data_IF_418496792714
#
_entry.id   IF_418496792714
#
_cell.length_a   1.000
_cell.length_b   1.000
_cell.length_c   1.000
_cell.angle_alpha   90.00
_cell.angle_beta   90.00
_cell.angle_gamma   90.00
#
_symmetry.space_group_name_H-M   'P 1'
#
loop_
_entity.id
_entity.type
_entity.pdbx_description
1 polymer ?
#
# COMPACT_ATOMS: atom_id res chain seq x y z
N UNK A 1 -16.03 -20.29 -17.63
CA UNK A 1 -14.58 -19.07 -18.00
C UNK A 1 -14.79 -18.26 -16.80
N UNK A 2 -13.22 -18.44 -16.23
CA UNK A 2 -13.58 -17.15 -14.68
C UNK A 2 -13.14 -15.95 -15.47
N UNK A 3 -13.81 -15.25 -15.13
CA UNK A 3 -13.25 -13.75 -15.75
C UNK A 3 -12.26 -13.17 -14.36
N UNK A 4 -11.19 -12.81 -15.06
CA UNK A 4 -10.59 -12.36 -14.28
C UNK A 4 -10.19 -10.78 -13.84
N UNK A 5 -11.09 -10.63 -13.04
CA UNK A 5 -11.81 -9.37 -12.25
C UNK A 5 -10.57 -8.40 -11.98
N UNK A 6 -10.25 -7.96 -12.90
CA UNK A 6 -9.11 -6.70 -13.54
C UNK A 6 -9.59 -5.44 -13.91
N UNK A 7 -10.34 -4.64 -13.10
CA UNK A 7 -11.21 -3.60 -14.14
C UNK A 7 -11.16 -2.54 -13.10
N UNK A 8 -10.44 -1.40 -12.92
CA UNK A 8 -10.11 -0.08 -11.96
C UNK A 8 -9.92 0.41 -11.10
N UNK A 9 -8.93 -0.66 -10.31
CA UNK A 9 -8.28 -0.07 -9.35
C UNK A 9 -7.17 1.10 -9.34
N UNK A 10 -6.83 1.13 -11.10
CA UNK A 10 -5.97 2.34 -11.59
C UNK A 10 -6.38 3.93 -11.09
N UNK A 11 -7.74 3.79 -11.71
CA UNK A 11 -8.67 4.95 -11.39
C UNK A 11 -9.36 4.71 -10.25
N UNK A 12 -9.96 3.90 -9.16
CA UNK A 12 -10.48 4.17 -8.40
C UNK A 12 -9.85 3.31 -7.34
N UNK A 13 -9.70 4.51 -5.69
CA UNK A 13 -8.80 3.97 -4.65
C UNK A 13 -9.66 3.15 -3.89
N UNK A 14 -8.72 2.22 -3.63
CA UNK A 14 -9.42 1.00 -2.50
C UNK A 14 -9.96 1.85 -1.32
N UNK A 15 -11.47 1.41 -0.85
CA UNK A 15 -11.89 1.51 0.67
C UNK A 15 -11.21 1.58 1.11
N UNK A 16 -11.28 2.11 3.11
CA UNK A 16 -10.80 1.07 4.07
C UNK A 16 -11.33 -0.12 4.53
N UNK A 17 -12.47 -0.48 4.39
CA UNK A 17 -12.97 -2.02 4.17
C UNK A 17 -12.39 -3.02 3.35
N UNK A 18 -12.31 -2.69 1.83
CA UNK A 18 -11.82 -3.37 0.98
C UNK A 18 -9.89 -3.23 0.92
N UNK A 19 -9.21 -2.79 1.34
CA UNK A 19 -7.77 -2.75 2.03
C UNK A 19 -7.91 -3.84 3.17
N UNK A 20 -8.57 -3.24 4.43
CA UNK A 20 -8.47 -4.27 5.53
C UNK A 20 -8.85 -5.71 5.02
N UNK A 21 -9.75 -5.99 4.37
CA UNK A 21 -9.99 -7.71 3.63
C UNK A 21 -8.97 -7.75 2.71
N UNK A 22 -8.13 -7.37 2.27
CA UNK A 22 -7.24 -7.97 1.35
C UNK A 22 -5.94 -7.71 2.68
N UNK A 23 -5.57 -6.92 3.65
CA UNK A 23 -4.61 -7.49 4.51
C UNK A 23 -4.69 -8.61 5.30
N UNK A 24 -5.76 -8.90 5.55
CA UNK A 24 -6.89 -10.17 6.22
C UNK A 24 -6.01 -11.56 5.71
N UNK A 25 -6.00 -11.44 4.40
CA UNK A 25 -6.14 -12.70 3.56
C UNK A 25 -4.12 -12.91 3.78
N UNK A 26 -3.16 -12.39 4.25
CA UNK A 26 -1.84 -12.35 4.28
C UNK A 26 -1.89 -13.42 5.54
N UNK A 27 -0.56 -14.80 5.28
CA UNK A 27 -1.18 -15.99 6.72
C UNK A 27 -0.06 -15.13 7.84
N UNK A 28 0.65 -14.45 7.41
CA UNK A 28 1.17 -13.23 8.44
C UNK A 28 1.03 -12.15 8.83
N UNK A 29 0.27 -11.93 10.00
CA UNK A 29 -0.59 -10.87 10.03
C UNK A 29 0.69 -9.45 10.99
N UNK A 30 1.71 -10.15 11.19
CA UNK A 30 2.71 -9.23 11.92
C UNK A 30 3.95 -8.45 10.99
N UNK A 31 3.29 -9.18 9.48
CA UNK A 31 4.28 -8.28 8.51
C UNK A 31 4.18 -6.67 8.28
N UNK A 32 5.45 -5.97 8.36
CA UNK A 32 5.45 -4.46 7.95
C UNK A 32 4.47 -3.93 7.11
N UNK A 33 4.03 -3.14 6.90
CA UNK A 33 3.41 -2.31 5.20
C UNK A 33 4.01 -1.68 5.03
N UNK A 34 4.54 -1.46 3.79
CA UNK A 34 5.30 0.14 3.24
C UNK A 34 4.27 0.24 2.16
N UNK A 35 4.60 1.58 1.81
CA UNK A 35 3.96 2.43 0.72
C UNK A 35 5.32 2.83 -0.32
N UNK A 36 5.47 2.46 -1.77
CA UNK A 36 6.27 2.96 -2.58
C UNK A 36 6.07 4.43 -3.14
N UNK A 37 7.31 5.00 -3.23
CA UNK A 37 6.80 7.02 -3.30
C UNK A 37 7.55 7.10 -4.56
N UNK A 38 8.06 5.94 -5.47
CA UNK A 38 9.03 6.85 -6.57
C UNK A 38 8.54 6.06 -7.41
N UNK A 39 7.87 5.47 -7.79
CA UNK A 39 7.66 4.34 -9.44
C UNK A 39 8.01 2.53 -9.25
N UNK A 40 8.62 2.83 -7.56
CA UNK A 40 8.77 1.54 -6.99
C UNK A 40 10.31 1.25 -6.94
N UNK A 41 11.05 2.49 -6.68
CA UNK A 41 12.70 2.05 -6.30
C UNK A 41 12.95 2.27 -5.09
N UNK A 42 11.87 2.86 -4.04
CA UNK A 42 11.91 3.48 -2.85
C UNK A 42 10.45 3.17 -2.14
N UNK A 43 10.81 2.66 -0.78
CA UNK A 43 9.45 2.31 0.01
C UNK A 43 9.21 3.04 1.70
N UNK A 44 8.42 3.55 1.88
CA UNK A 44 8.58 3.76 3.27
C UNK A 44 7.71 2.86 4.75
N UNK A 45 7.64 2.59 5.40
CA UNK A 45 6.77 2.09 6.35
C UNK A 45 5.71 3.06 6.41
N UNK A 46 4.37 2.14 6.36
CA UNK A 46 2.93 3.05 7.39
C UNK A 46 3.24 3.84 9.10
N UNK A 47 3.17 4.80 8.78
CA UNK A 47 2.77 4.96 10.27
C UNK A 47 1.51 5.50 11.14
N UNK A 48 0.70 6.51 10.02
CA UNK A 48 -0.49 6.95 10.83
C UNK A 48 -1.49 6.94 10.26
N UNK A 49 -2.64 6.62 10.43
CA UNK A 49 -3.97 6.97 9.46
C UNK A 49 -4.63 8.48 9.86
N UNK A 50 -4.50 9.64 8.92
CA UNK A 50 -5.50 10.66 9.17
C UNK A 50 -6.83 10.65 8.74
N UNK A 51 -7.67 11.12 9.08
CA UNK A 51 -9.18 11.50 8.13
C UNK A 51 -8.73 12.91 7.28
N UNK A 52 -8.84 13.21 6.40
CA UNK A 52 -8.69 14.15 5.49
C UNK A 52 -10.16 14.85 5.06
N UNK A 53 -10.83 16.05 5.31
CA UNK A 53 -12.30 16.66 4.97
C UNK A 53 -13.41 15.83 4.64
N UNK A 54 -13.53 14.95 5.45
CA UNK A 54 -14.33 13.47 5.59
C UNK A 54 -14.53 12.97 4.04
N UNK A 55 -13.34 13.38 3.14
CA UNK A 55 -13.50 12.83 1.74
C UNK A 55 -12.75 11.35 1.51
N UNK A 56 -11.51 11.11 2.17
CA UNK A 56 -10.82 10.01 2.17
C UNK A 56 -9.79 9.96 3.68
N UNK A 57 -9.63 8.87 3.84
CA UNK A 57 -7.97 8.32 4.79
C UNK A 57 -7.08 8.76 3.92
N UNK A 58 -6.06 9.14 4.92
CA UNK A 58 -4.71 9.55 4.12
C UNK A 58 -3.78 8.54 5.18
N UNK A 59 -2.94 7.72 3.93
CA UNK A 59 -1.87 6.81 5.10
C UNK A 59 -0.49 7.69 5.40
N UNK A 60 -0.05 8.05 6.37
CA UNK A 60 1.09 9.19 6.26
C UNK A 60 2.49 7.94 6.87
N UNK A 61 3.38 8.67 6.70
CA UNK A 61 4.90 8.24 7.59
C UNK A 61 5.06 9.23 8.53
N UNK A 62 5.44 8.88 9.51
CA UNK A 62 5.53 9.75 11.13
C UNK A 62 7.27 9.53 11.67
N UNK A 63 8.02 9.06 10.90
CA UNK A 63 9.60 9.15 11.21
C UNK A 63 9.88 10.65 10.58
N UNK A 64 10.57 10.80 11.73
CA UNK A 64 11.08 12.33 11.51
C UNK A 64 12.03 12.35 10.72
N UNK A 65 12.94 10.91 10.48
CA UNK A 65 14.11 10.42 9.59
C UNK A 65 13.33 9.15 8.88
N UNK A 66 12.80 9.38 7.51
CA UNK A 66 12.72 8.10 7.04
C UNK A 66 13.59 7.34 6.41
N UNK A 67 13.27 5.59 7.07
CA UNK A 67 13.96 4.64 6.82
C UNK A 67 13.68 4.14 5.06
N UNK A 68 14.20 4.75 4.43
CA UNK A 68 14.07 4.22 2.79
C UNK A 68 15.18 2.95 2.38
N UNK A 69 14.54 2.09 1.97
CA UNK A 69 15.18 1.10 1.44
C UNK A 69 15.05 0.84 0.23
N UNK A 70 16.19 0.74 -1.18
CA UNK A 70 15.97 0.87 -1.94
C UNK A 70 16.05 -0.65 -2.87
N UNK A 71 15.03 -0.85 -3.76
CA UNK A 71 14.18 -2.26 -4.03
C UNK A 71 15.10 -2.25 -5.45
N UNK A 72 15.75 -3.34 -5.19
CA UNK A 72 16.81 -3.41 -6.96
C UNK A 72 15.45 -3.91 -7.82
N UNK A 73 15.79 -2.93 -9.17
CA UNK A 73 14.98 -2.68 -9.99
C UNK A 73 14.63 -3.72 -10.95
N UNK A 74 14.83 -5.58 -10.24
CA UNK A 74 14.40 -6.30 -11.04
C UNK A 74 13.38 -7.26 -10.73
N UNK A 75 12.55 -6.93 -9.30
CA UNK A 75 12.11 -7.18 -8.73
C UNK A 75 10.48 -7.55 -9.43
N UNK A 76 10.17 -7.30 -10.60
CA UNK A 76 9.32 -7.77 -11.83
C UNK A 76 8.96 -8.37 -12.58
N UNK A 77 10.34 -9.87 -12.71
CA UNK A 77 10.55 -10.95 -12.81
C UNK A 77 9.97 -11.82 -12.29
N UNK A 78 9.33 -12.21 -11.40
CA UNK A 78 8.73 -13.37 -10.57
C UNK A 78 7.53 -13.11 -10.37
#
# INVERSE_FOLDING_TARGET
MKVRQNEDYTNCGKTIAGLIEELKTFENQQLEVRILIDGGLTSMPISILTKRENKYALIENCQEVPTIIQHNPNWTLL
#
